data_IF_990434290887
#
_entry.id   IF_990434290887
#
_cell.length_a   1.000
_cell.length_b   1.000
_cell.length_c   1.000
_cell.angle_alpha   90.00
_cell.angle_beta   90.00
_cell.angle_gamma   90.00
#
_symmetry.space_group_name_H-M   'P 1'
#
loop_
_entity.id
_entity.type
_entity.pdbx_description
1 polymer ?
#
# COMPACT_ATOMS: atom_id res chain seq x y z
N UNK A 1 -33.09 5.37 -13.66
CA UNK A 1 -33.39 4.42 -12.23
C UNK A 1 -34.00 3.15 -12.63
N UNK A 2 -32.99 2.15 -13.12
CA UNK A 2 -33.08 0.87 -12.88
C UNK A 2 -31.76 0.09 -12.09
N UNK A 3 -31.77 -0.83 -11.41
CA UNK A 3 -31.15 -1.26 -10.16
C UNK A 3 -29.56 -2.31 -10.58
N UNK A 4 -28.87 -2.29 -10.25
CA UNK A 4 -27.36 -3.01 -10.07
C UNK A 4 -27.90 -4.26 -9.18
N UNK A 5 -27.83 -5.51 -9.75
CA UNK A 5 -28.05 -6.76 -8.88
C UNK A 5 -26.78 -6.78 -8.49
N UNK A 6 -26.50 -7.82 -7.55
CA UNK A 6 -24.79 -7.69 -7.16
C UNK A 6 -24.76 -9.35 -6.72
N UNK A 7 -24.29 -10.42 -7.76
CA UNK A 7 -23.78 -11.47 -7.68
C UNK A 7 -21.96 -11.96 -7.85
N UNK A 8 -21.55 -11.33 -7.38
CA UNK A 8 -19.91 -12.05 -7.02
C UNK A 8 -19.56 -12.10 -6.04
N UNK A 9 -19.13 -13.87 -4.74
CA UNK A 9 -18.99 -13.75 -4.46
C UNK A 9 -17.98 -14.10 -4.13
N UNK A 10 -16.16 -13.44 -3.44
CA UNK A 10 -15.57 -13.51 -2.89
C UNK A 10 -14.67 -13.69 -1.09
N UNK A 11 -14.65 -14.62 -0.93
CA UNK A 11 -14.42 -14.43 0.35
C UNK A 11 -12.94 -13.49 1.16
N UNK A 12 -13.45 -12.96 2.15
CA UNK A 12 -12.62 -11.79 2.15
C UNK A 12 -11.45 -12.53 3.42
N UNK A 13 -10.02 -12.44 3.11
CA UNK A 13 -9.12 -12.50 4.58
C UNK A 13 -9.11 -11.14 5.02
N UNK A 14 -9.92 -11.64 6.13
CA UNK A 14 -10.35 -10.18 7.30
C UNK A 14 -8.68 -9.59 7.37
N UNK A 15 -8.14 -8.63 7.15
CA UNK A 15 -8.78 -7.73 8.41
C UNK A 15 -8.72 -6.28 7.32
N UNK A 16 -8.47 -6.29 6.21
CA UNK A 16 -8.78 -4.64 4.69
C UNK A 16 -9.78 -4.52 4.13
N UNK A 17 -11.15 -5.21 4.67
CA UNK A 17 -11.86 -5.31 3.61
C UNK A 17 -12.75 -4.71 3.78
N UNK A 18 -13.07 -3.35 4.18
CA UNK A 18 -14.69 -2.99 4.39
C UNK A 18 -14.79 -1.23 3.85
N UNK A 19 -13.58 -0.72 3.99
CA UNK A 19 -13.90 0.59 3.66
C UNK A 19 -12.35 0.75 2.36
N UNK A 20 -12.42 -0.47 1.49
CA UNK A 20 -11.77 -0.18 0.21
C UNK A 20 -12.78 -0.06 -1.42
N UNK A 21 -14.07 -0.05 -0.84
CA UNK A 21 -14.83 -0.24 -1.58
C UNK A 21 -16.20 0.39 -1.70
N UNK A 22 -15.31 2.06 -2.39
CA UNK A 22 -15.84 2.97 -2.95
C UNK A 22 -14.47 3.43 -4.56
N UNK A 23 -15.54 2.65 -5.72
CA UNK A 23 -15.08 2.55 -6.75
C UNK A 23 -14.94 3.74 -7.48
N UNK A 24 -13.54 3.47 -8.60
CA UNK A 24 -13.15 4.48 -9.28
C UNK A 24 -12.12 5.89 -8.66
N UNK A 25 -11.31 5.20 -8.20
CA UNK A 25 -9.53 6.18 -7.46
C UNK A 25 -8.86 5.61 -9.08
N UNK A 26 -7.83 7.33 -8.98
CA UNK A 26 -7.10 6.88 -10.20
C UNK A 26 -6.32 6.24 -10.29
N UNK A 27 -5.71 5.53 -8.97
CA UNK A 27 -4.68 4.30 -9.19
C UNK A 27 -4.92 3.19 -10.02
N UNK A 28 -6.75 3.03 -9.50
CA UNK A 28 -7.50 1.40 -10.06
C UNK A 28 -7.26 1.79 -11.94
N UNK A 29 -7.90 2.75 -12.68
CA UNK A 29 -7.63 2.60 -14.00
C UNK A 29 -6.55 2.45 -14.64
N UNK A 30 -5.54 3.09 -13.77
CA UNK A 30 -3.87 3.14 -14.24
C UNK A 30 -3.08 1.36 -13.92
N UNK A 31 -3.54 0.90 -13.06
CA UNK A 31 -3.33 -0.32 -12.87
C UNK A 31 -4.03 -1.43 -13.66
N UNK A 32 -5.20 -1.33 -14.19
CA UNK A 32 -5.79 -2.22 -14.70
C UNK A 32 -5.48 -1.60 -16.02
N UNK A 33 -5.15 -0.55 -16.23
CA UNK A 33 -4.72 -0.74 -17.84
C UNK A 33 -3.19 -1.39 -17.76
N UNK A 34 -2.47 -0.87 -17.65
CA UNK A 34 -1.30 -2.00 -17.28
C UNK A 34 -1.26 -3.21 -17.00
N UNK A 35 -2.31 -4.22 -16.61
CA UNK A 35 -2.41 -5.62 -16.19
C UNK A 35 -3.00 -5.88 -17.48
N UNK A 36 -3.99 -5.10 -18.27
CA UNK A 36 -4.23 -5.74 -19.45
C UNK A 36 -3.96 -5.82 -20.63
N UNK A 37 -2.25 -4.66 -20.58
CA UNK A 37 -1.31 -4.90 -21.50
C UNK A 37 -0.16 -6.00 -21.42
N UNK A 38 0.18 -5.81 -20.34
CA UNK A 38 0.97 -7.38 -19.44
C UNK A 38 0.40 -8.62 -19.42
N UNK A 39 -1.08 -8.90 -19.18
CA UNK A 39 -1.41 -9.76 -19.68
C UNK A 39 -1.80 -10.27 -20.84
N UNK A 40 -1.54 -9.53 -22.18
CA UNK A 40 -1.92 -9.48 -23.25
C UNK A 40 -0.48 -9.92 -24.08
N UNK A 41 0.71 -9.27 -23.34
CA UNK A 41 1.98 -9.76 -23.65
C UNK A 41 2.07 -11.16 -23.27
N UNK A 42 2.10 -11.35 -22.17
CA UNK A 42 2.31 -12.89 -21.86
C UNK A 42 1.47 -13.83 -22.41
N UNK A 43 -0.09 -13.34 -22.46
CA UNK A 43 -0.64 -14.24 -23.48
C UNK A 43 -0.45 -14.61 -24.67
N UNK A 44 0.76 -13.69 -25.45
CA UNK A 44 1.14 -13.94 -26.77
C UNK A 44 2.08 -14.57 -26.58
N UNK A 45 3.34 -14.27 -25.53
CA UNK A 45 4.46 -15.43 -25.02
C UNK A 45 3.97 -16.83 -24.82
N UNK A 46 2.71 -16.88 -24.42
CA UNK A 46 2.33 -18.24 -23.98
C UNK A 46 1.47 -19.20 -25.79
N UNK A 47 1.64 -18.18 -26.69
CA UNK A 47 0.47 -18.90 -27.84
C UNK A 47 -0.68 -18.69 -27.76
N UNK A 48 -1.19 -17.74 -26.96
CA UNK A 48 -2.30 -17.64 -26.52
C UNK A 48 -2.96 -16.46 -27.07
N UNK A 49 -4.21 -15.92 -26.77
CA UNK A 49 -4.76 -14.57 -27.15
C UNK A 49 -5.21 -14.14 -26.14
N UNK A 50 -5.53 -12.68 -25.82
CA UNK A 50 -6.24 -12.11 -24.87
C UNK A 50 -7.27 -11.04 -25.79
N UNK A 51 -8.19 -11.33 -26.24
CA UNK A 51 -8.74 -10.33 -27.36
C UNK A 51 -9.88 -9.17 -26.33
N UNK A 52 -9.93 -9.75 -25.29
CA UNK A 52 -10.70 -8.60 -24.20
C UNK A 52 -9.73 -7.65 -23.89
N UNK A 53 -8.35 -7.74 -23.30
CA UNK A 53 -6.97 -7.27 -22.97
C UNK A 53 -6.91 -5.67 -24.05
N UNK A 54 -6.93 -6.17 -25.70
CA UNK A 54 -6.42 -5.80 -26.67
C UNK A 54 -7.55 -4.86 -27.03
N UNK A 55 -9.24 -4.92 -26.36
CA UNK A 55 -10.47 -3.85 -26.87
C UNK A 55 -10.55 -3.17 -25.46
N UNK A 56 -10.20 -3.78 -24.58
CA UNK A 56 -10.16 -2.62 -23.01
C UNK A 56 -9.33 -1.80 -22.40
N UNK A 57 -8.22 -2.40 -22.95
CA UNK A 57 -6.91 -1.19 -22.28
C UNK A 57 -6.84 0.02 -22.90
N UNK A 58 -7.12 0.27 -24.15
CA UNK A 58 -7.31 1.62 -24.51
C UNK A 58 -8.36 2.34 -24.13
N UNK A 59 -9.08 1.94 -23.83
CA UNK A 59 -10.33 2.40 -23.36
C UNK A 59 -10.31 3.02 -21.61
N UNK A 60 -9.84 1.95 -21.23
CA UNK A 60 -9.51 1.97 -19.87
C UNK A 60 -8.64 3.78 -19.47
N UNK A 61 -7.22 3.32 -20.66
CA UNK A 61 -6.51 4.49 -20.91
C UNK A 61 -7.05 5.77 -20.74
N UNK A 62 -8.26 5.96 -21.72
CA UNK A 62 -8.93 6.91 -21.87
C UNK A 62 -9.76 7.34 -21.01
N UNK A 63 -9.88 6.51 -19.95
CA UNK A 63 -11.08 7.21 -18.90
C UNK A 63 -10.38 7.53 -17.85
N UNK A 64 -9.05 6.64 -17.77
CA UNK A 64 -7.75 7.79 -16.66
C UNK A 64 -7.65 9.13 -16.90
N UNK A 65 -7.72 9.34 -18.57
CA UNK A 65 -7.89 11.01 -18.73
C UNK A 65 -8.88 11.62 -18.34
N UNK A 66 -10.02 11.17 -17.81
CA UNK A 66 -11.22 12.19 -17.18
C UNK A 66 -10.68 12.64 -15.53
N UNK A 67 -9.41 12.03 -14.90
CA UNK A 67 -9.10 12.41 -13.66
C UNK A 67 -8.34 13.49 -13.45
N UNK A 68 -7.63 14.25 -14.77
CA UNK A 68 -7.10 15.32 -14.74
C UNK A 68 -8.23 16.69 -14.53
N UNK A 69 -7.98 16.93 -13.86
CA UNK A 69 -8.37 18.48 -13.66
C UNK A 69 -8.04 19.89 -14.02
N UNK A 70 -8.53 20.32 -15.33
CA UNK A 70 -7.41 21.46 -15.74
C UNK A 70 -7.55 22.48 -15.30
N UNK A 71 -8.73 23.00 -14.15
CA UNK A 71 -8.70 24.07 -13.38
C UNK A 71 -8.32 24.05 -12.06
N UNK A 72 -8.01 22.90 -11.41
CA UNK A 72 -7.26 22.01 -10.55
C UNK A 72 -5.63 21.88 -11.30
N UNK A 73 -5.24 22.05 -11.84
CA UNK A 73 -3.91 21.52 -12.89
C UNK A 73 -3.34 20.21 -11.84
N UNK A 74 -4.44 19.60 -11.51
CA UNK A 74 -4.03 18.04 -10.72
C UNK A 74 -4.51 16.99 -10.97
N UNK A 75 -4.64 15.65 -11.42
CA UNK A 75 -5.23 14.27 -11.12
C UNK A 75 -5.72 14.34 -10.14
N UNK A 76 -7.19 14.72 -10.08
CA UNK A 76 -8.00 14.44 -9.33
C UNK A 76 -8.48 12.61 -8.35
N UNK A 77 -8.21 12.38 -7.03
CA UNK A 77 -7.63 10.94 -7.43
C UNK A 77 -9.20 10.49 -7.29
N UNK A 78 -10.45 10.89 -7.35
CA UNK A 78 -11.65 10.00 -7.51
C UNK A 78 -12.79 11.08 -8.31
N UNK A 79 -12.95 10.38 -9.07
CA UNK A 79 -14.02 11.69 -9.57
C UNK A 79 -15.93 11.50 -9.85
N UNK A 80 -15.90 10.54 -8.94
CA UNK A 80 -17.47 10.37 -9.07
C UNK A 80 -17.63 10.17 -7.45
N UNK A 81 -16.80 10.98 -6.55
CA UNK A 81 -16.79 11.12 -5.19
C UNK A 81 -17.81 11.50 -4.34
N UNK A 82 -17.32 11.87 -3.19
CA UNK A 82 -18.04 12.08 -1.88
C UNK A 82 -18.20 13.37 -0.85
N UNK A 83 -17.21 14.42 -1.97
CA UNK A 83 -17.48 15.73 -1.20
C UNK A 83 -15.86 15.91 -1.08
N UNK A 84 -14.80 15.36 -0.92
CA UNK A 84 -13.05 15.85 -0.91
C UNK A 84 -12.81 16.84 -1.68
N UNK A 85 -11.90 16.83 -1.59
CA UNK A 85 -10.88 18.10 -2.71
C UNK A 85 -10.61 17.21 -3.85
N UNK A 86 -10.01 15.24 -3.34
CA UNK A 86 -9.22 14.75 -4.26
C UNK A 86 -8.07 15.02 -4.36
N UNK A 87 -7.42 16.23 -3.73
CA UNK A 87 -6.32 15.44 -3.57
C UNK A 87 -5.17 14.70 -2.83
N UNK A 88 -4.82 13.61 -3.48
CA UNK A 88 -4.71 12.44 -2.30
C UNK A 88 -3.58 11.62 -3.08
N UNK A 89 -2.65 11.03 -2.07
CA UNK A 89 -1.30 10.19 -2.46
C UNK A 89 -1.88 8.90 -3.35
N UNK A 90 -2.57 8.68 -3.76
CA UNK A 90 -3.38 7.90 -4.43
C UNK A 90 -2.89 7.72 -5.81
N UNK A 91 -2.59 9.27 -6.20
CA UNK A 91 -2.01 9.86 -7.38
C UNK A 91 -0.60 9.49 -7.68
N UNK A 92 0.11 9.67 -6.68
CA UNK A 92 1.39 9.73 -6.61
C UNK A 92 1.86 7.99 -6.47
N UNK A 93 0.88 7.16 -5.70
CA UNK A 93 0.82 5.88 -5.92
C UNK A 93 0.73 5.06 -7.52
N UNK A 94 -0.53 5.98 -7.83
CA UNK A 94 -1.46 5.33 -9.15
C UNK A 94 0.73 5.74 -10.09
N UNK A 95 1.44 6.61 -10.34
CA UNK A 95 2.24 7.21 -11.50
C UNK A 95 3.71 5.89 -10.94
N UNK A 96 4.14 5.95 -9.75
CA UNK A 96 5.19 5.23 -9.13
C UNK A 96 4.75 3.42 -9.67
N UNK A 97 3.71 2.82 -9.25
CA UNK A 97 3.29 1.75 -9.79
C UNK A 97 2.74 1.29 -11.12
N UNK A 98 2.60 2.48 -11.67
CA UNK A 98 2.49 2.65 -13.58
C UNK A 98 3.91 2.95 -13.79
N UNK A 99 5.40 2.59 -13.31
CA UNK A 99 6.41 3.65 -13.67
C UNK A 99 6.59 2.26 -14.78
N UNK A 100 6.94 3.12 -16.14
CA UNK A 100 8.11 2.34 -16.96
C UNK A 100 9.03 3.01 -17.88
N UNK A 101 10.45 3.33 -17.79
CA UNK A 101 11.65 4.02 -17.95
C UNK A 101 10.96 4.32 -19.96
N UNK A 102 10.63 3.27 -20.55
CA UNK A 102 10.61 3.09 -22.17
C UNK A 102 8.83 4.03 -22.38
N UNK A 103 8.17 4.41 -21.67
CA UNK A 103 7.05 5.00 -21.74
C UNK A 103 7.67 6.60 -21.61
N UNK A 104 8.51 6.94 -21.32
CA UNK A 104 9.37 8.61 -20.77
C UNK A 104 8.68 9.39 -20.37
N UNK A 105 8.71 10.78 -20.79
CA UNK A 105 7.54 11.26 -20.25
C UNK A 105 6.12 11.26 -20.24
N UNK A 106 5.66 10.35 -20.84
CA UNK A 106 4.16 10.22 -21.06
C UNK A 106 2.78 10.24 -20.40
N UNK A 107 2.30 11.63 -20.47
CA UNK A 107 1.17 12.14 -19.53
C UNK A 107 0.38 11.32 -19.91
N UNK A 108 0.12 10.70 -21.12
CA UNK A 108 -1.74 9.85 -21.26
C UNK A 108 -1.81 8.50 -19.80
N UNK A 109 -0.57 7.86 -19.93
CA UNK A 109 -0.04 6.73 -18.83
C UNK A 109 0.31 7.32 -17.71
N UNK A 110 0.40 8.90 -17.20
CA UNK A 110 0.61 9.23 -15.98
C UNK A 110 1.99 8.88 -15.35
N UNK A 111 3.39 9.20 -16.62
CA UNK A 111 4.21 8.60 -15.70
C UNK A 111 4.94 9.50 -15.06
N UNK A 112 6.22 8.94 -13.98
CA UNK A 112 6.51 9.59 -12.97
C UNK A 112 7.09 11.00 -13.44
N UNK A 113 7.84 10.97 -14.18
CA UNK A 113 8.28 12.76 -15.09
C UNK A 113 7.64 13.45 -16.41
N UNK A 114 6.14 12.94 -16.41
CA UNK A 114 5.18 13.80 -17.13
C UNK A 114 4.97 14.64 -16.62
N UNK A 115 4.52 15.96 -17.11
CA UNK A 115 4.13 17.13 -16.14
C UNK A 115 3.19 17.51 -15.88
N UNK A 116 1.95 16.50 -15.85
CA UNK A 116 1.01 16.14 -15.43
C UNK A 116 1.33 15.22 -14.02
N UNK A 117 2.43 14.31 -14.03
CA UNK A 117 2.23 13.92 -12.84
C UNK A 117 3.51 14.98 -11.72
N UNK A 118 4.35 15.70 -12.28
CA UNK A 118 4.85 16.67 -11.51
C UNK A 118 4.04 17.95 -10.63
N UNK A 119 3.48 18.08 -11.36
CA UNK A 119 2.21 19.26 -11.08
C UNK A 119 1.31 18.70 -10.50
N UNK A 120 0.35 17.21 -10.24
CA UNK A 120 0.21 16.41 -9.17
C UNK A 120 1.07 16.27 -7.60
N UNK A 121 2.16 16.19 -8.12
CA UNK A 121 3.19 15.96 -7.18
C UNK A 121 2.84 16.70 -5.75
N UNK A 122 3.35 18.09 -6.55
CA UNK A 122 3.42 19.28 -6.24
C UNK A 122 1.60 19.65 -5.60
N UNK A 123 0.63 19.58 -6.09
CA UNK A 123 -0.30 19.79 -5.02
C UNK A 123 -0.84 19.01 -4.05
N UNK A 124 -0.52 18.05 -4.31
CA UNK A 124 -0.60 16.44 -3.30
C UNK A 124 0.18 17.19 -2.08
N UNK A 125 1.56 17.01 -2.38
CA UNK A 125 2.45 17.40 -1.03
C UNK A 125 2.26 18.71 -0.48
N UNK A 126 1.93 19.38 -1.16
CA UNK A 126 1.35 21.10 -0.84
C UNK A 126 0.20 21.24 -0.06
N UNK A 127 -0.77 19.77 -0.12
CA UNK A 127 -2.01 20.06 0.32
C UNK A 127 -1.44 19.83 2.52
N UNK A 128 -0.37 19.14 2.61
CA UNK A 128 0.04 18.98 4.20
C UNK A 128 1.06 19.73 4.42
N UNK A 129 1.45 20.19 4.05
CA UNK A 129 2.50 21.37 4.47
C UNK A 129 1.82 22.31 5.51
N UNK A 130 0.46 22.59 5.47
CA UNK A 130 0.06 23.61 6.79
C UNK A 130 -0.86 22.81 7.78
N UNK A 131 -1.12 21.31 7.05
CA UNK A 131 -1.89 20.69 8.43
C UNK A 131 -1.29 19.99 9.47
N UNK A 132 -0.03 19.40 9.23
CA UNK A 132 0.61 18.68 10.32
C UNK A 132 1.73 19.96 10.84
N UNK A 133 1.66 19.75 12.30
CA UNK A 133 2.48 20.59 13.27
C UNK A 133 4.02 20.19 12.74
N UNK A 134 4.58 18.91 12.69
CA UNK A 134 6.04 18.71 12.38
C UNK A 134 6.25 19.05 10.71
N UNK A 135 5.25 19.25 9.59
CA UNK A 135 5.59 20.38 8.61
C UNK A 135 6.12 21.77 8.90
N UNK A 136 5.63 22.36 9.94
CA UNK A 136 5.52 23.69 10.27
C UNK A 136 7.21 24.27 10.16
N UNK A 137 6.95 25.75 9.36
CA UNK A 137 8.30 26.11 8.68
C UNK A 137 9.22 25.92 7.99
N UNK A 138 8.87 24.28 7.29
CA UNK A 138 9.77 24.19 6.36
C UNK A 138 9.43 24.39 5.12
N UNK A 139 10.75 25.15 4.24
CA UNK A 139 10.41 25.44 2.88
C UNK A 139 10.04 24.90 1.95
N UNK A 140 9.24 25.59 0.89
CA UNK A 140 8.67 25.01 -0.13
C UNK A 140 9.66 23.95 -0.99
N UNK A 141 10.87 24.28 -1.41
CA UNK A 141 11.68 23.71 -2.05
C UNK A 141 11.94 22.37 -1.20
N UNK A 142 11.86 22.18 0.35
CA UNK A 142 12.18 21.30 1.07
C UNK A 142 11.25 20.14 0.89
N UNK A 143 11.69 18.96 1.23
CA UNK A 143 10.48 17.87 1.84
C UNK A 143 9.87 18.03 3.16
N UNK A 144 8.87 17.27 3.25
CA UNK A 144 8.23 16.92 4.10
C UNK A 144 7.27 15.98 4.50
N UNK A 145 6.67 15.58 5.61
CA UNK A 145 5.93 14.37 5.75
C UNK A 145 4.48 14.84 4.78
N UNK A 146 4.09 13.60 4.86
CA UNK A 146 3.02 13.44 3.47
C UNK A 146 1.97 12.47 3.91
N UNK A 147 0.88 12.55 4.07
CA UNK A 147 -0.61 11.50 4.41
C UNK A 147 -0.78 10.80 3.26
N UNK A 148 -2.25 10.72 3.70
CA UNK A 148 -3.26 10.15 2.29
C UNK A 148 -3.94 11.44 2.01
N UNK A 149 -4.72 12.04 2.38
CA UNK A 149 -5.52 13.41 1.62
C UNK A 149 -5.64 14.07 2.90
N UNK A 150 -5.86 15.29 2.90
CA UNK A 150 -5.84 16.17 3.66
C UNK A 150 -6.95 16.35 4.78
N UNK A 151 -8.27 15.76 4.06
CA UNK A 151 -9.50 15.77 4.81
C UNK A 151 -9.37 14.32 5.82
N UNK A 152 -8.13 13.62 5.71
CA UNK A 152 -8.21 12.32 6.76
C UNK A 152 -8.36 12.47 7.77
N UNK A 153 -9.04 11.67 8.44
CA UNK A 153 -9.57 11.02 9.98
C UNK A 153 -9.24 9.62 10.88
N UNK A 154 -8.53 8.64 10.05
CA UNK A 154 -8.59 7.79 10.47
C UNK A 154 -7.18 7.94 11.07
N UNK A 155 -7.35 7.34 12.63
CA UNK A 155 -6.09 7.74 13.47
C UNK A 155 -5.71 9.31 13.87
N UNK A 156 -6.96 10.49 13.17
CA UNK A 156 -6.56 11.51 13.76
C UNK A 156 -5.87 12.17 12.21
N UNK A 157 -5.73 11.11 11.29
CA UNK A 157 -5.44 11.91 10.09
C UNK A 157 -3.90 11.99 10.17
N UNK A 158 -2.60 11.37 10.11
CA UNK A 158 -1.42 11.59 9.55
C UNK A 158 -0.83 11.48 8.42
N UNK A 159 0.55 11.72 8.64
CA UNK A 159 1.75 11.26 7.10
C UNK A 159 1.89 9.39 7.42
N UNK A 160 1.67 9.06 6.53
CA UNK A 160 2.19 7.70 5.97
C UNK A 160 4.00 7.54 5.98
N UNK A 161 4.14 6.19 6.53
CA UNK A 161 5.70 6.35 5.92
C UNK A 161 5.73 5.75 4.18
N UNK A 162 4.36 5.17 3.83
CA UNK A 162 4.30 4.88 2.38
C UNK A 162 4.27 6.01 1.60
N UNK A 163 3.35 6.79 1.89
CA UNK A 163 3.31 8.21 1.50
C UNK A 163 4.19 9.26 0.94
N UNK A 164 5.10 9.08 1.96
CA UNK A 164 6.45 10.40 2.11
C UNK A 164 7.60 9.48 1.13
N UNK A 165 7.42 8.38 1.27
CA UNK A 165 8.58 7.33 0.37
C UNK A 165 7.66 7.44 -1.17
N UNK A 166 6.62 7.23 -1.04
CA UNK A 166 6.13 7.17 -2.88
C UNK A 166 6.51 8.57 -3.61
N UNK A 167 6.36 9.89 -2.51
CA UNK A 167 6.82 10.94 -2.83
C UNK A 167 8.26 11.48 -3.37
N UNK A 168 9.04 10.62 -2.54
CA UNK A 168 10.30 10.17 -3.00
C UNK A 168 10.68 9.21 -4.43
N UNK A 169 10.12 8.18 -4.29
CA UNK A 169 10.22 7.31 -5.51
C UNK A 169 9.89 8.09 -6.53
N UNK A 170 8.57 8.77 -6.89
CA UNK A 170 7.98 9.28 -8.23
C UNK A 170 9.48 10.08 -8.85
N UNK A 171 10.20 10.60 -7.56
CA UNK A 171 11.14 11.98 -8.34
C UNK A 171 12.12 11.02 -8.29
N UNK A 172 12.64 10.55 -7.92
CA UNK A 172 13.57 8.94 -8.34
C UNK A 172 13.52 8.29 -10.23
N UNK A 173 11.93 8.01 -10.29
CA UNK A 173 11.64 7.65 -11.60
C UNK A 173 12.10 9.13 -12.74
N UNK A 174 11.42 9.88 -12.29
CA UNK A 174 11.64 10.80 -13.43
C UNK A 174 13.27 11.28 -13.28
N UNK A 175 13.82 11.42 -12.23
CA UNK A 175 15.20 11.55 -12.55
C UNK A 175 16.08 10.72 -13.44
N UNK A 176 15.94 9.32 -13.09
CA UNK A 176 16.13 8.28 -13.64
C UNK A 176 16.14 8.41 -15.52
N UNK A 177 14.67 8.66 -15.66
CA UNK A 177 14.45 8.78 -17.29
C UNK A 177 14.81 10.19 -17.92
N UNK A 178 15.05 11.19 -17.18
CA UNK A 178 15.96 13.03 -17.56
C UNK A 178 16.83 12.17 -17.94
N UNK A 179 17.88 11.25 -16.74
CA UNK A 179 19.03 11.18 -16.99
C UNK A 179 19.23 10.34 -18.77
N UNK A 180 18.17 9.12 -18.69
CA UNK A 180 18.67 8.59 -19.73
C UNK A 180 18.38 9.19 -21.09
N UNK A 181 17.22 10.37 -21.40
CA UNK A 181 17.07 10.99 -22.40
C UNK A 181 17.54 12.04 -22.60
N UNK A 182 18.78 12.70 -21.49
CA UNK A 182 19.61 13.56 -21.68
C UNK A 182 19.20 14.77 -21.99
N UNK A 183 17.44 14.94 -21.31
CA UNK A 183 16.91 16.33 -21.04
C UNK A 183 15.57 16.15 -20.19
N UNK A 184 15.61 17.62 -19.91
CA UNK A 184 14.12 17.84 -18.87
C UNK A 184 13.38 19.07 -19.77
N UNK A 185 12.23 18.67 -20.00
CA UNK A 185 11.06 19.51 -20.72
C UNK A 185 10.17 19.81 -19.91
N UNK A 186 10.46 21.41 -19.14
CA UNK A 186 9.21 22.17 -18.32
C UNK A 186 8.65 22.68 -19.38
N UNK A 187 7.15 22.36 -19.01
CA UNK A 187 5.90 22.66 -19.36
C UNK A 187 5.00 23.91 -19.21
N UNK A 188 4.14 24.74 -18.91
CA UNK A 188 3.48 25.49 -18.29
C UNK A 188 2.74 24.49 -17.37
N UNK A 189 2.34 23.44 -17.64
CA UNK A 189 1.54 22.17 -16.21
C UNK A 189 2.04 22.29 -15.31
N UNK A 190 4.10 22.00 -15.71
CA UNK A 190 5.05 21.60 -14.46
C UNK A 190 5.26 22.68 -13.75
N UNK A 191 5.62 23.92 -14.61
CA UNK A 191 6.09 24.95 -14.36
C UNK A 191 6.00 25.20 -12.57
N UNK A 192 5.12 24.95 -12.05
CA UNK A 192 4.72 25.35 -10.48
C UNK A 192 6.20 24.75 -9.74
N UNK A 193 5.91 23.21 -9.98
CA UNK A 193 6.67 22.34 -9.50
C UNK A 193 8.15 22.51 -9.87
N UNK A 194 8.70 23.09 -10.62
CA UNK A 194 10.11 23.03 -11.30
C UNK A 194 10.11 24.54 -10.37
N UNK A 195 9.69 25.68 -10.55
CA UNK A 195 9.57 26.76 -9.94
C UNK A 195 10.40 26.38 -8.24
N UNK A 196 9.25 25.72 -7.77
CA UNK A 196 9.53 25.61 -6.02
C UNK A 196 11.08 25.25 -6.00
N UNK A 197 11.81 24.40 -6.85
CA UNK A 197 13.44 24.15 -6.89
C UNK A 197 13.97 24.82 -7.57
N UNK A 198 13.78 25.76 -8.62
CA UNK A 198 14.81 26.74 -9.18
C UNK A 198 13.73 27.54 -9.85
N UNK A 199 13.82 28.41 -8.70
CA UNK A 199 12.85 29.99 -9.32
C UNK A 199 12.75 30.70 -10.27
N UNK A 200 13.90 30.68 -11.12
CA UNK A 200 14.30 31.54 -12.29
C UNK A 200 13.96 30.35 -13.51
N UNK A 201 13.42 29.13 -13.27
CA UNK A 201 13.16 28.72 -14.48
C UNK A 201 11.96 29.00 -14.90
N UNK A 202 12.20 28.45 -16.65
CA UNK A 202 10.72 29.12 -17.20
C UNK A 202 10.56 27.78 -18.43
N UNK A 203 9.43 27.55 -19.45
CA UNK A 203 8.83 26.28 -20.47
C UNK A 203 9.86 26.52 -21.15
N UNK A 204 10.43 25.64 -21.49
CA UNK A 204 11.59 25.16 -22.63
C UNK A 204 12.27 23.79 -22.11
N UNK A 205 12.85 23.26 -23.30
CA UNK A 205 13.46 21.90 -23.03
C UNK A 205 15.26 22.36 -22.29
N UNK A 206 15.50 21.58 -21.48
CA UNK A 206 17.01 21.51 -21.12
C UNK A 206 17.94 20.53 -21.05
N UNK A 207 18.69 20.74 -22.41
CA UNK A 207 19.19 19.34 -22.37
C UNK A 207 20.66 19.45 -21.55
N UNK A 208 20.91 17.87 -21.74
CA UNK A 208 21.97 17.56 -20.51
C UNK A 208 23.42 18.77 -20.38
N UNK A 209 23.91 19.44 -21.59
CA UNK A 209 24.90 20.36 -21.45
C UNK A 209 24.55 21.35 -20.93
N UNK A 210 23.07 21.85 -20.35
CA UNK A 210 23.05 23.02 -19.69
C UNK A 210 23.28 22.94 -18.30
N UNK A 211 23.63 24.51 -17.53
CA UNK A 211 23.48 24.43 -16.59
C UNK A 211 22.16 24.59 -15.88
N UNK A 212 21.45 24.94 -16.47
CA UNK A 212 20.07 24.52 -16.15
C UNK A 212 19.46 23.32 -15.49
N UNK A 213 20.03 22.18 -16.64
CA UNK A 213 19.43 21.13 -16.68
C UNK A 213 20.32 20.73 -15.16
N UNK A 214 21.46 20.43 -15.01
CA UNK A 214 22.09 20.53 -13.95
C UNK A 214 21.42 20.75 -12.91
N UNK A 215 21.54 22.16 -12.87
CA UNK A 215 21.01 22.72 -11.22
C UNK A 215 19.67 21.88 -11.01
N UNK A 216 18.97 21.92 -12.14
CA UNK A 216 17.29 20.88 -11.94
C UNK A 216 17.81 19.38 -11.20
N UNK A 217 18.42 18.85 -11.92
CA UNK A 217 19.04 17.17 -11.41
C UNK A 217 19.24 17.49 -10.00
N UNK A 218 20.37 18.18 -9.64
CA UNK A 218 20.87 18.38 -8.49
C UNK A 218 19.30 18.94 -7.20
N UNK A 219 18.76 20.09 -7.54
CA UNK A 219 17.61 20.33 -6.59
C UNK A 219 16.44 18.94 -6.49
N UNK A 220 16.37 18.65 -7.92
CA UNK A 220 15.25 17.48 -7.67
C UNK A 220 15.08 16.05 -6.83
N UNK A 221 16.98 15.74 -7.22
CA UNK A 221 17.74 14.80 -6.51
C UNK A 221 17.28 15.31 -4.60
N UNK A 222 18.30 16.05 -4.33
CA UNK A 222 18.18 16.75 -2.77
C UNK A 222 16.49 17.18 -2.35
N UNK A 223 15.49 16.97 -3.55
CA UNK A 223 14.24 17.26 -2.90
C UNK A 223 13.57 15.46 -2.31
N UNK A 224 13.88 14.60 -3.91
CA UNK A 224 13.71 13.54 -3.27
C UNK A 224 14.58 12.77 -2.39
N UNK A 225 15.62 13.12 -2.09
CA UNK A 225 16.49 12.37 -0.70
C UNK A 225 15.94 13.30 0.38
N UNK A 226 15.03 14.51 0.95
CA UNK A 226 14.54 15.10 1.93
C UNK A 226 13.45 14.36 1.96
N UNK A 227 12.48 13.55 1.60
CA UNK A 227 11.53 12.82 1.59
C UNK A 227 12.32 11.90 2.41
N UNK A 228 13.21 10.51 1.72
CA UNK A 228 13.98 9.52 2.77
C UNK A 228 14.60 10.46 3.94
N UNK A 229 15.04 11.28 4.05
CA UNK A 229 15.44 12.04 5.48
C UNK A 229 14.03 12.22 6.15
N UNK A 230 12.71 12.73 5.72
CA UNK A 230 11.74 12.67 6.80
C UNK A 230 11.58 10.97 7.17
N UNK A 231 11.12 10.47 6.70
CA UNK A 231 10.83 9.07 6.95
C UNK A 231 12.23 8.24 8.11
N UNK A 232 13.66 8.62 7.94
CA UNK A 232 14.63 8.32 8.69
C UNK A 232 14.64 8.89 9.97
N UNK A 233 14.07 10.55 10.20
CA UNK A 233 13.78 11.30 11.21
C UNK A 233 12.69 10.31 12.30
N UNK A 234 11.38 10.00 11.73
CA UNK A 234 10.34 9.15 12.10
C UNK A 234 10.22 7.71 12.56
N UNK A 235 11.23 7.17 11.68
CA UNK A 235 11.43 5.94 12.17
C UNK A 235 11.72 5.39 13.03
N UNK A 236 11.78 4.13 13.68
CA UNK A 236 11.96 3.48 15.29
C UNK A 236 13.61 3.52 15.06
N UNK A 237 14.07 3.79 16.19
CA UNK A 237 15.37 3.30 16.38
C UNK A 237 15.94 1.70 16.14
N UNK A 238 15.04 1.14 16.09
CA UNK A 238 14.94 -0.12 15.58
C UNK A 238 15.19 -0.42 14.20
N UNK A 239 14.45 0.60 13.61
CA UNK A 239 14.38 0.40 11.80
C UNK A 239 12.94 0.35 11.36
N UNK A 240 11.80 -0.58 13.09
CA UNK A 240 10.69 -0.57 12.89
C UNK A 240 9.65 0.52 12.00
N UNK A 241 8.82 0.73 11.12
CA UNK A 241 8.22 0.78 9.78
C UNK A 241 6.56 0.58 10.10
N UNK A 242 5.94 1.20 11.06
CA UNK A 242 4.34 1.18 11.36
C UNK A 242 3.50 1.75 10.35
N UNK A 243 2.15 2.08 10.07
CA UNK A 243 1.56 2.49 9.17
C UNK A 243 1.54 4.05 9.00
N UNK A 244 1.71 4.65 10.26
CA UNK A 244 1.41 5.92 10.62
C UNK A 244 2.56 6.50 11.21
N UNK A 245 2.93 7.92 10.85
CA UNK A 245 3.49 8.55 12.30
C UNK A 245 3.11 9.95 12.87
N UNK A 246 2.45 10.02 13.82
CA UNK A 246 1.71 11.12 14.65
C UNK A 246 1.69 12.69 13.97
N UNK A 247 1.22 13.33 13.42
CA UNK A 247 1.59 14.02 12.79
C UNK A 247 1.84 15.56 13.63
N UNK A 248 1.75 15.15 15.11
CA UNK A 248 2.13 16.68 16.00
C UNK A 248 3.48 16.13 16.43
N UNK A 249 3.83 14.99 16.69
CA UNK A 249 5.25 14.89 17.02
C UNK A 249 5.95 13.63 16.63
N UNK A 250 5.52 12.91 15.39
CA UNK A 250 5.89 12.15 14.76
C UNK A 250 6.09 10.58 15.25
N UNK A 251 5.59 10.24 16.38
CA UNK A 251 5.57 8.95 17.01
C UNK A 251 5.06 8.00 16.23
N UNK A 252 5.62 6.61 16.32
CA UNK A 252 4.77 5.65 15.28
C UNK A 252 3.09 5.66 15.80
N UNK A 253 2.30 5.43 15.33
CA UNK A 253 1.12 4.78 15.32
C UNK A 253 0.31 4.15 14.64
N UNK A 254 -0.95 3.34 14.73
CA UNK A 254 -1.89 2.24 13.94
C UNK A 254 -0.97 1.17 13.98
N UNK A 255 -1.35 0.25 12.68
CA UNK A 255 -0.70 -0.84 12.50
C UNK A 255 1.09 -1.11 12.51
N UNK A 256 1.58 -1.68 14.05
CA UNK A 256 3.24 -1.75 13.44
C UNK A 256 3.51 -2.81 12.58
N UNK A 257 4.88 -2.21 12.20
CA UNK A 257 5.73 -3.32 11.00
C UNK A 257 4.56 -3.58 9.69
N UNK A 258 3.70 -2.74 9.51
CA UNK A 258 3.32 -2.76 8.12
C UNK A 258 4.11 -3.12 7.00
N UNK A 259 3.41 -3.88 6.19
CA UNK A 259 4.32 -4.64 5.32
C UNK A 259 4.50 -4.05 3.98
N UNK A 260 3.31 -3.25 4.05
CA UNK A 260 3.42 -2.07 2.38
C UNK A 260 4.66 -0.78 3.06
N UNK A 261 4.92 -0.32 4.01
CA UNK A 261 5.88 0.50 4.73
C UNK A 261 7.21 -0.06 4.55
N UNK A 262 7.55 -1.30 4.85
CA UNK A 262 8.38 -2.24 4.49
C UNK A 262 8.91 -1.87 2.79
N UNK A 263 8.00 -2.66 2.11
CA UNK A 263 7.93 -2.50 0.74
C UNK A 263 7.90 -1.59 -0.02
N UNK A 264 7.96 -0.47 0.44
CA UNK A 264 7.72 1.05 -0.09
C UNK A 264 9.28 1.84 0.26
N UNK A 265 9.74 1.36 1.01
CA UNK A 265 11.27 1.35 1.80
C UNK A 265 12.11 1.61 0.12
N UNK A 266 12.05 -0.18 0.11
CA UNK A 266 12.26 -0.68 -0.40
C UNK A 266 12.82 -1.00 -2.38
N UNK A 267 11.47 -0.26 -2.58
CA UNK A 267 11.05 0.49 -3.96
C UNK A 267 11.51 1.71 -4.24
N UNK A 268 11.59 2.43 -2.87
CA UNK A 268 11.90 3.97 -3.48
C UNK A 268 13.75 4.15 -3.06
N UNK A 269 14.10 2.95 -2.00
CA UNK A 269 15.64 2.74 -2.21
C UNK A 269 15.81 2.12 -3.58
N UNK A 270 15.51 1.33 -3.87
CA UNK A 270 15.55 1.07 -5.41
C UNK A 270 15.73 1.72 -6.37
N UNK A 271 14.85 2.58 -6.42
CA UNK A 271 15.15 3.77 -7.59
C UNK A 271 16.32 4.92 -7.29
N UNK A 272 16.03 4.76 -6.42
CA UNK A 272 16.96 5.65 -5.93
C UNK A 272 18.28 5.58 -6.00
N UNK A 273 18.58 4.08 -6.14
CA UNK A 273 19.71 2.86 -6.58
C UNK A 273 19.46 3.18 -8.47
N UNK A 274 18.74 3.73 -8.68
CA UNK A 274 19.04 2.91 -10.59
C UNK A 274 18.30 1.84 -10.37
N UNK A 275 17.76 1.18 -9.55
CA UNK A 275 17.51 -0.39 -10.21
C UNK A 275 15.73 -0.02 -10.24
N UNK A 276 15.29 -0.73 -11.68
CA UNK A 276 13.84 -0.18 -12.43
C UNK A 276 13.43 -1.87 -12.42
N UNK A 277 12.02 -1.92 -12.53
CA UNK A 277 11.48 -3.37 -12.57
C UNK A 277 11.89 -3.07 -14.42
N UNK A 278 11.07 -4.44 -14.81
CA UNK A 278 10.67 -5.09 -16.10
C UNK A 278 9.65 -3.88 -16.52
N UNK A 279 10.13 -3.53 -17.75
CA UNK A 279 8.92 -2.57 -18.15
C UNK A 279 7.70 -3.67 -18.51
N UNK A 280 6.59 -2.53 -18.78
CA UNK A 280 5.61 -3.38 -18.98
C UNK A 280 5.00 -2.32 -20.49
N UNK A 281 5.25 -1.81 -20.94
CA UNK A 281 5.18 -0.82 -22.25
C UNK A 281 5.38 -1.80 -23.20
N UNK A 282 4.65 -2.11 -23.94
CA UNK A 282 4.69 -3.16 -25.59
C UNK A 282 3.96 -1.46 -26.96
N UNK A 283 3.74 -1.77 -27.82
CA UNK A 283 3.25 -0.88 -28.92
C UNK A 283 2.01 -0.12 -28.72
N UNK A 284 1.40 -0.47 -27.51
CA UNK A 284 0.00 -0.05 -27.22
C UNK A 284 -0.55 1.52 -25.71
N UNK A 285 0.48 2.71 -26.26
CA UNK A 285 -0.20 3.77 -25.56
C UNK A 285 -0.85 4.58 -26.08
N UNK A 286 -1.82 4.10 -27.46
CA UNK A 286 -2.70 5.06 -27.87
C UNK A 286 -3.89 5.25 -27.10
N UNK A 287 -4.16 6.46 -26.84
CA UNK A 287 -5.39 6.95 -26.10
C UNK A 287 -6.65 6.74 -27.27
N UNK A 288 -7.65 6.61 -27.87
CA UNK A 288 -8.74 6.59 -28.61
C UNK A 288 -9.54 8.26 -28.61
N UNK A 289 -9.15 7.94 -30.08
CA UNK A 289 -10.28 9.39 -29.97
C UNK A 289 -11.28 10.45 -29.61
N UNK A 290 -12.61 8.51 -28.98
CA UNK A 290 -13.31 8.81 -28.05
C UNK A 290 -13.19 8.40 -27.31
N UNK A 291 -14.14 8.20 -26.12
CA UNK A 291 -13.91 7.18 -24.71
C UNK A 291 -14.98 6.52 -24.51
N UNK A 292 -15.55 5.15 -24.89
CA UNK A 292 -16.29 4.33 -24.84
C UNK A 292 -16.74 3.90 -23.40
N UNK A 293 -17.90 3.38 -22.90
CA UNK A 293 -18.12 2.73 -21.32
C UNK A 293 -18.09 1.42 -21.53
N UNK A 294 -16.94 0.74 -21.77
CA UNK A 294 -17.23 -0.71 -22.26
C UNK A 294 -16.93 -1.62 -21.26
N UNK A 295 -16.78 -2.99 -21.52
CA UNK A 295 -16.32 -3.94 -20.54
C UNK A 295 -16.88 -5.56 -21.54
N UNK A 296 -16.29 -6.74 -21.27
CA UNK A 296 -16.45 -7.54 -21.91
C UNK A 296 -16.24 -8.72 -20.70
N UNK A 297 -17.18 -9.22 -20.88
CA UNK A 297 -17.92 -10.54 -19.86
C UNK A 297 -16.88 -11.71 -19.93
N UNK A 298 -16.57 -12.00 -18.95
CA UNK A 298 -15.19 -12.72 -18.64
C UNK A 298 -15.37 -14.29 -18.54
N UNK A 299 -14.80 -15.34 -18.85
CA UNK A 299 -15.22 -16.60 -18.37
C UNK A 299 -13.92 -16.61 -16.94
N UNK A 300 -14.32 -17.85 -15.87
CA UNK A 300 -13.66 -17.69 -14.75
C UNK A 300 -13.62 -19.32 -14.65
N UNK A 301 -12.67 -19.81 -14.39
CA UNK A 301 -12.38 -21.10 -13.98
C UNK A 301 -11.35 -21.34 -12.65
N UNK A 302 -11.70 -21.77 -11.56
CA UNK A 302 -10.20 -22.17 -10.68
C UNK A 302 -9.41 -22.65 -11.19
N UNK A 303 -8.09 -22.38 -10.57
CA UNK A 303 -6.72 -22.85 -11.05
C UNK A 303 -6.80 -24.31 -10.39
N UNK A 304 -6.38 -24.87 -10.32
CA UNK A 304 -5.94 -26.61 -10.34
C UNK A 304 -4.56 -26.91 -9.74
N UNK A 305 -3.39 -25.94 -10.87
CA UNK A 305 -2.05 -26.48 -10.00
C UNK A 305 -1.87 -25.85 -9.01
N UNK A 306 -1.26 -26.23 -7.84
CA UNK A 306 -1.36 -26.11 -6.26
C UNK A 306 0.35 -26.12 -5.69
N UNK A 307 0.92 -26.54 -6.81
CA UNK A 307 2.92 -26.77 -6.72
C UNK A 307 3.52 -26.84 -7.76
N UNK A 308 4.74 -26.50 -7.47
CA UNK A 308 5.80 -25.82 -8.47
C UNK A 308 6.73 -27.39 -8.34
N UNK A 309 7.02 -27.37 -9.57
CA UNK A 309 8.40 -28.82 -9.36
C UNK A 309 9.51 -27.92 -8.61
N UNK A 310 9.92 -28.49 -7.75
CA UNK A 310 11.60 -28.76 -7.07
C UNK A 310 12.51 -28.12 -7.83
N UNK A 311 13.66 -26.91 -7.34
CA UNK A 311 14.55 -26.50 -8.23
C UNK A 311 14.68 -26.24 -9.45
N UNK A 312 13.27 -25.13 -9.55
CA UNK A 312 13.45 -24.30 -10.92
C UNK A 312 14.74 -23.14 -11.07
N UNK A 313 16.23 -24.23 -11.36
CA UNK A 313 17.05 -22.97 -11.44
C UNK A 313 16.77 -22.23 -12.47
N UNK A 314 17.73 -20.56 -12.08
CA UNK A 314 17.96 -19.75 -13.25
C UNK A 314 18.55 -20.58 -14.82
N UNK A 315 17.91 -19.61 -15.92
CA UNK A 315 18.81 -20.62 -17.12
C UNK A 315 20.32 -20.53 -17.18
N UNK A 316 21.11 -20.88 -18.12
CA UNK A 316 22.32 -20.34 -18.44
C UNK A 316 22.82 -19.39 -19.17
N UNK A 317 23.51 -18.94 -18.01
CA UNK A 317 24.06 -17.28 -19.04
C UNK A 317 23.28 -16.46 -18.09
N UNK A 318 22.15 -16.58 -16.89
CA UNK A 318 21.59 -15.85 -16.46
C UNK A 318 22.86 -15.47 -14.90
N UNK A 319 22.68 -14.22 -14.56
CA UNK A 319 23.94 -14.46 -13.52
C UNK A 319 22.79 -15.05 -12.57
N UNK A 320 23.54 -16.13 -11.83
CA UNK A 320 22.90 -16.22 -10.61
C UNK A 320 22.56 -15.07 -9.68
N UNK A 321 21.76 -14.74 -9.34
CA UNK A 321 21.02 -13.95 -8.58
C UNK A 321 21.98 -14.83 -7.06
N UNK A 322 23.00 -13.86 -6.84
CA UNK A 322 24.19 -14.08 -5.75
C UNK A 322 23.31 -14.90 -4.83
N UNK A 323 23.66 -16.51 -4.61
CA UNK A 323 22.89 -17.65 -3.50
C UNK A 323 22.48 -16.72 -2.91
N UNK A 324 21.08 -16.11 -2.69
CA UNK A 324 20.78 -15.95 -1.47
C UNK A 324 20.75 -17.31 -0.29
N UNK A 325 21.90 -17.53 0.92
CA UNK A 325 21.32 -17.51 1.93
C UNK A 325 20.32 -16.53 2.23
N UNK A 326 18.53 -17.50 1.92
CA UNK A 326 17.68 -16.89 2.35
C UNK A 326 17.80 -15.73 3.47
N UNK A 327 17.68 -14.24 2.83
CA UNK A 327 18.22 -13.75 4.31
C UNK A 327 18.02 -14.25 5.34
N UNK A 328 19.23 -14.35 6.03
CA UNK A 328 19.22 -15.10 7.37
C UNK A 328 18.77 -13.72 8.37
N UNK A 329 17.55 -14.23 8.83
CA UNK A 329 16.93 -13.31 9.79
C UNK A 329 18.37 -12.96 10.92
N UNK A 330 18.32 -11.57 10.77
CA UNK A 330 19.85 -11.08 11.60
C UNK A 330 19.21 -11.82 13.23
N UNK A 331 20.30 -12.38 13.76
CA UNK A 331 20.61 -13.77 14.66
C UNK A 331 20.06 -13.25 15.90
N UNK A 332 18.51 -12.67 16.02
CA UNK A 332 18.04 -12.32 17.11
C UNK A 332 17.72 -13.91 17.95
N UNK A 333 18.44 -14.05 19.48
CA UNK A 333 18.13 -14.60 19.95
C UNK A 333 16.42 -15.35 19.71
N UNK A 334 16.21 -16.65 19.81
CA UNK A 334 14.66 -16.70 19.86
C UNK A 334 13.87 -16.13 20.64
N UNK A 335 13.00 -15.39 20.97
CA UNK A 335 12.36 -14.86 21.94
C UNK A 335 11.93 -16.20 22.92
N UNK A 336 12.04 -15.70 24.55
CA UNK A 336 11.11 -16.78 25.24
C UNK A 336 9.73 -16.45 25.65
N UNK A 337 9.39 -15.48 25.43
CA UNK A 337 7.97 -15.55 25.17
C UNK A 337 6.94 -15.20 23.64
N UNK A 338 6.26 -14.94 23.61
CA UNK A 338 5.43 -14.75 21.77
C UNK A 338 4.06 -14.21 22.58
N UNK A 339 3.45 -13.14 21.44
CA UNK A 339 2.50 -12.21 21.56
C UNK A 339 1.36 -13.15 21.02
N UNK A 340 0.70 -14.10 21.34
CA UNK A 340 -0.68 -14.59 20.66
C UNK A 340 -1.36 -13.88 20.47
N UNK A 341 -2.03 -13.55 19.53
CA UNK A 341 -3.46 -13.08 19.23
C UNK A 341 -4.62 -14.14 19.46
N UNK A 342 -5.36 -14.35 19.90
CA UNK A 342 -6.65 -14.92 19.83
C UNK A 342 -7.73 -14.48 19.14
N UNK A 343 -8.59 -14.91 18.01
CA UNK A 343 -9.58 -14.13 17.64
C UNK A 343 -10.43 -14.96 17.54
N UNK A 344 -11.65 -14.79 18.34
CA UNK A 344 -13.04 -16.04 18.66
C UNK A 344 -14.13 -15.25 17.91
N UNK A 345 -14.58 -16.09 17.12
CA UNK A 345 -15.84 -15.76 16.37
C UNK A 345 -17.06 -16.57 17.00
N UNK A 346 -17.71 -15.72 17.66
CA UNK A 346 -19.61 -15.70 18.51
C UNK A 346 -20.23 -14.40 18.45
N UNK A 347 -21.11 -14.99 17.99
CA UNK A 347 -22.58 -13.77 18.18
C UNK A 347 -23.13 -14.03 19.63
N UNK A 348 -23.00 -12.52 20.16
CA UNK A 348 -23.13 -12.28 21.73
C UNK A 348 -24.45 -11.48 21.64
N UNK A 349 -25.14 -11.21 22.76
CA UNK A 349 -26.15 -10.19 23.02
C UNK A 349 -25.81 -9.44 24.12
N UNK A 350 -25.99 -8.28 24.28
CA UNK A 350 -26.15 -7.55 24.94
C UNK A 350 -25.63 -7.68 26.57
N UNK A 351 -24.54 -7.18 27.03
CA UNK A 351 -24.11 -7.56 28.49
C UNK A 351 -23.59 -8.81 29.07
N UNK A 352 -22.79 -9.62 27.58
CA UNK A 352 -22.37 -10.96 27.72
C UNK A 352 -20.83 -10.19 27.36
N UNK A 353 -20.03 -11.05 27.73
CA UNK A 353 -18.46 -10.70 27.89
C UNK A 353 -17.93 -11.93 27.04
N UNK A 354 -17.15 -12.39 26.37
CA UNK A 354 -15.97 -13.48 25.57
C UNK A 354 -14.74 -13.18 26.61
N UNK A 355 -14.65 -14.47 27.13
CA UNK A 355 -13.00 -14.92 27.86
C UNK A 355 -12.69 -15.97 28.01
N UNK A 356 -11.27 -16.12 27.74
CA UNK A 356 -10.46 -17.51 27.34
C UNK A 356 -10.08 -17.87 28.89
N UNK A 357 -9.64 -19.15 29.02
CA UNK A 357 -9.51 -19.80 30.39
C UNK A 357 -8.41 -20.90 29.36
N UNK A 358 -7.81 -21.47 30.20
CA UNK A 358 -6.76 -22.60 30.48
C UNK A 358 -5.88 -23.20 30.95
N UNK A 359 -5.06 -23.86 30.86
CA UNK A 359 -4.26 -24.60 31.61
C UNK A 359 -3.18 -23.89 31.84
N UNK A 360 -2.54 -22.95 31.39
CA UNK A 360 -1.42 -22.38 32.07
C UNK A 360 -1.87 -20.74 33.23
N UNK A 361 -1.08 -20.61 33.64
CA UNK A 361 -0.62 -19.32 34.35
C UNK A 361 -1.04 -18.56 34.06
N UNK A 362 -1.01 -17.90 32.79
CA UNK A 362 -1.05 -17.10 31.90
C UNK A 362 -2.83 -16.77 31.41
N UNK A 363 -3.16 -18.15 31.55
CA UNK A 363 -4.87 -18.38 30.98
C UNK A 363 -5.56 -18.63 32.24
N UNK A 364 -4.86 -18.60 33.05
CA UNK A 364 -5.71 -18.21 34.92
C UNK A 364 -6.34 -19.60 35.28
N UNK A 365 -5.16 -20.86 34.73
CA UNK A 365 -5.68 -22.45 35.29
C UNK A 365 -7.05 -23.38 35.97
N UNK A 366 -7.35 -22.86 34.49
CA UNK A 366 -9.27 -23.26 34.15
C UNK A 366 -9.82 -23.03 35.46
N UNK A 367 -9.72 -21.88 35.97
CA UNK A 367 -10.29 -20.80 36.52
C UNK A 367 -10.95 -19.33 35.75
N UNK A 368 -12.46 -19.77 36.00
CA UNK A 368 -13.04 -18.60 35.20
C UNK A 368 -12.76 -17.36 36.00
N UNK A 369 -13.04 -17.42 36.85
CA UNK A 369 -12.40 -15.80 38.02
C UNK A 369 -11.47 -15.16 37.57
N UNK A 370 -10.47 -16.10 36.92
CA UNK A 370 -8.92 -16.09 36.33
C UNK A 370 -9.09 -15.88 34.93
N UNK A 371 -10.41 -15.75 33.99
CA UNK A 371 -10.62 -15.62 32.68
C UNK A 371 -9.90 -14.27 32.01
N UNK A 372 -9.77 -14.31 31.26
CA UNK A 372 -8.47 -12.80 30.58
C UNK A 372 -10.06 -12.79 29.39
N UNK A 373 -10.66 -11.31 29.67
CA UNK A 373 -11.64 -10.94 28.73
C UNK A 373 -10.94 -10.55 27.27
N UNK A 374 -11.75 -11.04 26.44
CA UNK A 374 -11.70 -10.36 24.85
C UNK A 374 -12.04 -9.23 24.82
N UNK A 375 -11.61 -8.32 23.96
CA UNK A 375 -11.99 -6.97 23.25
C UNK A 375 -13.11 -7.30 22.42
N UNK A 376 -14.28 -6.45 22.26
CA UNK A 376 -15.45 -6.43 21.03
C UNK A 376 -15.03 -5.35 20.06
N UNK A 377 -13.90 -4.83 19.94
CA UNK A 377 -13.55 -3.98 19.10
C UNK A 377 -13.75 -3.76 17.83
N UNK A 378 -12.88 -5.54 17.37
CA UNK A 378 -13.33 -5.61 15.85
C UNK A 378 -14.63 -6.11 15.53
N UNK A 379 -15.66 -6.62 16.77
CA UNK A 379 -17.32 -7.09 16.26
C UNK A 379 -17.90 -6.42 15.48
N UNK A 380 -18.51 -6.62 14.61
CA UNK A 380 -19.55 -6.63 13.82
C UNK A 380 -20.66 -7.45 13.80
N UNK A 381 -22.65 -7.43 13.71
CA UNK A 381 -22.94 -8.37 13.06
C UNK A 381 -22.40 -9.10 11.97
N UNK A 382 -21.77 -8.53 10.92
CA UNK A 382 -21.69 -9.09 9.56
C UNK A 382 -20.00 -10.10 10.11
N UNK A 383 -19.28 -9.76 11.47
CA UNK A 383 -17.80 -10.14 11.59
C UNK A 383 -17.88 -10.19 12.99
N UNK A 384 -18.85 -11.39 13.90
CA UNK A 384 -18.82 -10.71 15.11
C UNK A 384 -17.54 -11.84 15.82
N UNK A 385 -16.24 -11.10 15.54
CA UNK A 385 -14.86 -11.37 16.21
C UNK A 385 -14.41 -10.54 17.43
N UNK A 386 -14.31 -11.11 18.39
CA UNK A 386 -14.05 -10.83 19.80
C UNK A 386 -12.39 -11.53 19.75
N UNK A 387 -11.03 -10.37 20.55
CA UNK A 387 -10.10 -10.98 20.10
C UNK A 387 -9.17 -10.41 21.45
N UNK A 388 -8.03 -10.88 21.87
CA UNK A 388 -7.53 -10.93 23.06
C UNK A 388 -6.07 -11.30 22.57
N UNK A 389 -4.53 -10.35 22.79
CA UNK A 389 -3.42 -10.72 22.98
C UNK A 389 -2.78 -11.02 24.27
N UNK A 390 -1.99 -12.17 24.32
CA UNK A 390 -1.57 -13.20 25.29
C UNK A 390 -0.24 -12.63 25.23
N UNK A 391 0.73 -13.17 26.16
CA UNK A 391 2.09 -13.12 26.08
C UNK A 391 1.79 -14.40 26.74
N UNK A 392 2.73 -15.86 25.79
CA UNK A 392 2.65 -16.83 26.51
C UNK A 392 4.19 -17.55 26.08
N UNK A 393 4.75 -18.19 26.55
CA UNK A 393 5.88 -18.82 26.81
C UNK A 393 5.91 -19.93 25.11
N UNK A 394 7.12 -19.61 24.53
CA UNK A 394 7.59 -20.13 23.39
C UNK A 394 7.92 -21.34 23.65
N UNK A 395 7.33 -22.34 22.17
CA UNK A 395 7.26 -23.50 22.19
C UNK A 395 6.23 -24.19 23.30
N UNK A 396 5.07 -23.59 24.42
CA UNK A 396 4.65 -24.25 25.10
C UNK A 396 3.42 -24.65 24.72
N UNK A 397 3.41 -25.83 24.68
CA UNK A 397 1.52 -26.95 24.34
C UNK A 397 0.99 -26.24 25.44
N UNK A 398 -0.11 -25.82 25.16
CA UNK A 398 -1.77 -25.25 25.76
C UNK A 398 -2.68 -25.65 25.49
N UNK A 399 -3.56 -25.63 26.34
CA UNK A 399 -5.29 -25.99 26.10
C UNK A 399 -6.12 -24.68 26.74
N UNK A 400 -7.24 -24.70 26.62
CA UNK A 400 -7.56 -23.62 26.50
C UNK A 400 -9.25 -23.78 25.83
N UNK A 401 -10.14 -23.37 26.38
CA UNK A 401 -11.82 -22.78 25.79
C UNK A 401 -12.20 -21.42 26.08
N UNK A 402 -13.04 -21.09 25.09
CA UNK A 402 -13.66 -20.10 25.59
C UNK A 402 -14.55 -20.01 26.69
N UNK A 403 -15.71 -19.00 27.52
CA UNK A 403 -16.06 -18.86 28.30
C UNK A 403 -17.15 -17.31 27.66
N UNK A 404 -18.62 -17.83 27.74
CA UNK A 404 -19.20 -16.52 27.99
C UNK A 404 -19.60 -16.33 29.28
N UNK A 405 -19.51 -14.80 30.00
CA UNK A 405 -20.06 -14.57 31.22
C UNK A 405 -21.07 -13.37 30.57
N UNK A 406 -22.61 -13.31 31.58
CA UNK A 406 -23.01 -12.64 31.48
C UNK A 406 -23.17 -11.78 32.66
N UNK A 407 -24.27 -10.60 32.10
CA UNK A 407 -24.06 -9.20 33.36
C UNK A 407 -24.44 -9.94 34.66
N UNK A 408 -25.11 -11.29 34.49
CA UNK A 408 -25.29 -11.57 36.20
C UNK A 408 -24.31 -12.17 36.58
N UNK A 409 -22.92 -12.69 36.00
CA UNK A 409 -21.23 -13.42 36.07
C UNK A 409 -21.89 -14.81 36.00
N UNK A 410 -23.36 -15.14 35.25
CA UNK A 410 -23.06 -16.49 34.89
C UNK A 410 -22.62 -17.25 33.47
N UNK A 411 -21.78 -18.33 33.86
CA UNK A 411 -20.76 -18.58 32.79
C UNK A 411 -21.16 -19.68 32.27
N UNK A 412 -21.07 -19.84 30.65
CA UNK A 412 -21.58 -20.68 29.98
C UNK A 412 -20.11 -21.27 29.43
N UNK A 413 -19.54 -22.05 29.31
CA UNK A 413 -18.69 -22.54 28.55
C UNK A 413 -18.59 -23.47 26.84
N UNK A 414 -18.36 -23.07 26.12
CA UNK A 414 -17.96 -23.64 24.94
C UNK A 414 -18.21 -25.03 24.91
N UNK A 415 -18.63 -26.36 23.60
CA UNK A 415 -18.73 -27.49 23.59
C UNK A 415 -17.30 -27.93 23.69
N UNK A 416 -17.04 -29.40 23.84
CA UNK A 416 -15.76 -29.98 23.92
C UNK A 416 -15.35 -30.03 22.65
N UNK A 417 -14.32 -30.88 22.09
CA UNK A 417 -13.13 -30.40 22.73
C UNK A 417 -12.80 -29.32 23.28
N UNK A 418 -11.34 -29.38 24.32
CA UNK A 418 -10.37 -28.22 24.34
C UNK A 418 -9.67 -27.71 23.41
N UNK A 419 -9.40 -26.56 22.98
CA UNK A 419 -8.73 -26.47 22.24
C UNK A 419 -6.95 -26.82 22.61
N UNK A 420 -6.37 -27.24 21.57
CA UNK A 420 -5.16 -27.12 21.42
C UNK A 420 -3.89 -26.34 21.00
N UNK A 421 -3.35 -25.86 21.36
CA UNK A 421 -2.08 -24.87 21.22
C UNK A 421 -1.01 -25.31 21.36
N UNK A 422 0.35 -25.11 19.72
CA UNK A 422 1.70 -25.34 20.61
C UNK A 422 1.63 -23.79 19.57
N UNK A 423 2.53 -23.05 21.12
CA UNK A 423 3.14 -21.60 20.72
C UNK A 423 4.32 -21.87 20.00
N UNK A 424 4.05 -20.87 18.91
CA UNK A 424 4.98 -21.22 17.89
C UNK A 424 6.67 -20.68 18.60
N UNK A 425 7.78 -21.57 18.45
CA UNK A 425 8.90 -20.98 18.79
C UNK A 425 9.57 -19.72 17.35
N UNK A 426 10.95 -19.01 17.79
CA UNK A 426 11.67 -17.90 17.07
C UNK A 426 10.42 -17.08 16.54
N UNK A 427 9.31 -16.52 16.92
CA UNK A 427 8.72 -15.28 16.36
C UNK A 427 8.18 -14.65 17.55
N UNK A 428 8.20 -13.55 17.03
CA UNK A 428 7.71 -12.35 18.21
C UNK A 428 6.33 -12.36 18.44
N UNK A 429 5.32 -12.64 17.59
CA UNK A 429 3.59 -12.71 17.38
C UNK A 429 3.45 -13.73 16.69
N UNK A 430 1.81 -14.36 17.24
CA UNK A 430 1.32 -15.48 16.50
C UNK A 430 -0.21 -15.18 16.39
N UNK A 431 -1.24 -15.59 15.12
CA UNK A 431 -1.96 -15.76 15.29
C UNK A 431 -3.64 -16.76 15.70
N UNK A 432 -4.44 -16.77 16.61
CA UNK A 432 -4.92 -17.88 16.55
C UNK A 432 -6.30 -17.44 16.70
N UNK A 433 -6.86 -18.28 15.13
CA UNK A 433 -8.56 -17.81 15.09
C UNK A 433 -9.20 -18.96 15.38
N UNK A 434 -10.21 -18.71 16.11
CA UNK A 434 -11.44 -20.02 16.56
C UNK A 434 -12.50 -19.39 16.17
N UNK A 435 -13.41 -20.63 16.37
CA UNK A 435 -15.10 -19.94 16.06
C UNK A 435 -15.63 -20.85 17.47
N UNK A 436 -16.76 -20.14 17.85
CA UNK A 436 -17.42 -20.82 18.90
C UNK A 436 -17.67 -22.74 18.49
N UNK A 437 -17.22 -23.46 19.44
CA UNK A 437 -17.34 -25.07 19.07
C UNK A 437 -19.07 -25.31 19.66
#
# INVERSE_FOLDING_TARGET
>A
MLGANPLLGTKPASIFGRRFREALSSQLPANIGVTLVEGNALAKSLGLSCNSCDAIAPQILCFQGRFWSPSGNFMVANINGNGRSGRDANVILASIHNFDPAAACDAATFQPCSDKALASHKVVVDSFRTIYTINNGIAQSAAIAVGRYPEDSYYGGNPWYLNTLAAAEQLYDALYVWKQQGSITVTQTSLAFFRDQLGSVAPGTYASGTSTYTSLINAVSAYADGFMNVVATYAQTNGSLAEQFSRSNGQPLSADDLTWSYAAFLTAAQRRAAVIPPGWVGSATSVPGTCAATSIVGSYTSATATSFPANQTPGTGVPPTATTTGPTPTATSCPGSVLVTFNERVVTQFGQTIKIVGNTAQLGNWSPGSAISLSASGYTSANPVWSVTIELQAGQAIQYKYINVASDGTVTWEADPNHTYTVPSCTTAATKSDTWQ
#
